data_IF_386180053993
#
_entry.id   IF_386180053993
#
_cell.length_a   1.000
_cell.length_b   1.000
_cell.length_c   1.000
_cell.angle_alpha   90.00
_cell.angle_beta   90.00
_cell.angle_gamma   90.00
#
_symmetry.space_group_name_H-M   'P 1'
#
loop_
_entity.id
_entity.type
_entity.pdbx_description
1 polymer ?
#
# COMPACT_ATOMS: atom_id res chain seq x y z
N UNK A 1 -3.91 21.43 22.94
CA UNK A 1 -3.50 21.34 21.29
C UNK A 1 -3.62 20.29 21.13
N UNK A 2 -2.83 18.89 21.45
CA UNK A 2 -3.10 17.97 20.38
C UNK A 2 -4.27 16.90 20.14
N UNK A 3 -5.66 16.95 21.08
CA UNK A 3 -6.81 17.35 21.44
C UNK A 3 -8.00 17.57 20.08
N UNK A 4 -7.41 18.64 20.07
CA UNK A 4 -8.37 19.39 18.54
C UNK A 4 -7.23 18.99 17.38
N UNK A 5 -6.29 18.56 17.29
CA UNK A 5 -5.63 18.35 16.43
C UNK A 5 -6.36 16.80 15.79
N UNK A 6 -6.44 16.06 16.95
CA UNK A 6 -6.89 15.11 16.23
C UNK A 6 -8.31 15.00 15.71
N UNK A 7 -9.00 15.48 16.92
CA UNK A 7 -10.50 15.62 16.32
C UNK A 7 -10.76 16.23 14.63
N UNK A 8 -9.69 17.02 14.20
CA UNK A 8 -9.59 18.40 12.65
C UNK A 8 -9.11 17.17 11.99
N UNK A 9 -7.97 15.91 12.39
CA UNK A 9 -7.62 15.08 11.14
C UNK A 9 -8.81 13.77 11.20
N UNK A 10 -9.36 13.46 12.11
CA UNK A 10 -10.40 12.73 12.26
C UNK A 10 -11.87 12.64 11.44
N UNK A 11 -11.95 14.12 11.67
CA UNK A 11 -13.28 14.33 10.37
C UNK A 11 -12.82 14.84 9.31
N UNK A 12 -11.48 14.90 8.89
CA UNK A 12 -11.07 15.17 7.37
C UNK A 12 -11.17 13.30 6.74
N UNK A 13 -10.75 12.58 7.87
CA UNK A 13 -10.64 11.05 7.03
C UNK A 13 -11.86 10.73 7.13
N UNK A 14 -12.72 10.78 7.93
CA UNK A 14 -14.69 10.35 8.00
C UNK A 14 -15.12 11.44 7.27
N UNK A 15 -14.87 12.27 6.60
CA UNK A 15 -15.26 13.34 5.53
C UNK A 15 -15.35 12.34 3.93
N UNK A 16 -13.59 12.53 3.98
CA UNK A 16 -12.70 11.77 2.72
C UNK A 16 -13.34 10.11 2.95
N UNK A 17 -13.25 9.56 3.15
CA UNK A 17 -14.17 8.21 3.75
C UNK A 17 -15.38 8.02 3.13
N UNK A 18 -16.59 9.06 4.16
CA UNK A 18 -17.59 9.37 3.46
C UNK A 18 -17.74 9.53 2.45
N UNK A 19 -17.21 10.42 1.44
CA UNK A 19 -17.44 10.94 0.59
C UNK A 19 -16.62 10.02 -0.52
N UNK A 20 -16.61 8.89 -0.19
CA UNK A 20 -15.79 7.44 -0.67
C UNK A 20 -16.87 6.79 -1.05
N UNK A 21 -18.08 6.67 -0.03
CA UNK A 21 -19.03 5.74 0.40
C UNK A 21 -18.01 4.59 1.43
N UNK A 22 -17.00 4.76 2.11
CA UNK A 22 -16.06 3.76 3.01
C UNK A 22 -16.59 4.09 4.26
N UNK A 23 -17.55 3.61 5.21
CA UNK A 23 -18.18 4.18 6.17
C UNK A 23 -16.85 3.48 7.23
N UNK A 24 -16.61 3.60 8.42
CA UNK A 24 -15.58 3.57 9.32
C UNK A 24 -16.56 3.76 10.93
N UNK A 25 -16.40 2.69 10.85
CA UNK A 25 -16.83 2.72 12.43
C UNK A 25 -15.54 2.97 13.37
N UNK A 26 -15.28 4.15 14.01
CA UNK A 26 -13.99 3.94 14.99
C UNK A 26 -14.33 3.15 16.20
N UNK A 27 -13.42 2.24 16.94
CA UNK A 27 -13.60 1.42 18.01
C UNK A 27 -13.52 2.28 19.31
N UNK A 28 -14.31 1.79 20.37
CA UNK A 28 -14.33 2.40 21.84
C UNK A 28 -13.30 1.86 21.95
N UNK A 29 -12.11 1.97 22.85
CA UNK A 29 -11.51 1.20 23.27
C UNK A 29 -11.72 0.07 24.42
N UNK A 30 -11.17 -1.26 24.04
CA UNK A 30 -12.01 -2.70 25.01
C UNK A 30 -10.78 -3.33 25.55
N UNK A 31 -9.71 -2.52 25.69
CA UNK A 31 -8.87 -3.36 26.80
C UNK A 31 -7.97 -4.26 26.02
N UNK A 32 -8.28 -4.75 24.57
CA UNK A 32 -8.17 -5.89 23.89
C UNK A 32 -7.18 -5.60 23.08
N UNK A 33 -5.92 -6.21 22.73
CA UNK A 33 -4.85 -6.15 21.62
C UNK A 33 -5.04 -6.05 20.10
N UNK A 34 -4.72 -5.31 19.61
CA UNK A 34 -4.83 -5.18 17.83
C UNK A 34 -4.08 -5.87 17.18
N UNK A 35 -4.19 -7.39 16.16
CA UNK A 35 -3.44 -8.07 16.06
C UNK A 35 -3.04 -7.10 14.19
N UNK A 36 -1.53 -7.57 14.41
CA UNK A 36 -1.05 -7.85 13.15
C UNK A 36 -0.77 -8.63 12.54
N UNK A 37 -0.84 -8.91 10.87
CA UNK A 37 -0.84 -10.29 10.67
C UNK A 37 -0.07 -9.30 8.65
N UNK A 38 0.70 -10.15 8.59
CA UNK A 38 1.88 -10.47 7.30
C UNK A 38 1.75 -11.32 6.82
N UNK A 39 1.50 -11.18 5.12
CA UNK A 39 0.89 -12.03 4.36
C UNK A 39 1.72 -12.26 3.62
N UNK A 40 1.97 -13.26 2.18
CA UNK A 40 2.54 -12.89 1.12
C UNK A 40 1.60 -13.98 0.06
N UNK A 41 1.69 -12.89 -1.63
CA UNK A 41 0.91 -13.74 -3.04
C UNK A 41 1.57 -14.86 -3.00
N UNK A 42 0.52 -15.89 -3.25
CA UNK A 42 -0.76 -16.18 -3.20
C UNK A 42 -1.22 -16.74 -2.17
N UNK A 43 -0.55 -16.60 -1.09
CA UNK A 43 -0.27 -17.86 0.43
C UNK A 43 -2.00 -17.53 0.83
N UNK A 44 -2.54 -18.93 0.30
CA UNK A 44 -4.36 -18.90 0.67
C UNK A 44 -4.39 -18.95 2.64
N UNK A 45 -3.50 -17.39 3.00
CA UNK A 45 -4.49 -17.43 3.86
C UNK A 45 -5.48 -16.31 3.63
N UNK A 46 -6.40 -16.76 3.03
CA UNK A 46 -7.95 -16.14 2.50
C UNK A 46 -7.98 -15.60 3.98
N UNK A 47 -8.76 -14.44 3.37
CA UNK A 47 -9.73 -13.19 4.37
C UNK A 47 -10.68 -13.85 4.68
N UNK A 48 -10.58 -15.32 4.48
CA UNK A 48 -12.04 -16.59 4.54
C UNK A 48 -11.18 -17.96 4.97
N UNK A 49 -10.24 -17.83 6.09
CA UNK A 49 -10.34 -19.04 7.13
C UNK A 49 -11.09 -18.57 8.38
N UNK A 50 -12.70 -18.09 8.16
CA UNK A 50 -13.94 -18.03 8.81
C UNK A 50 -14.49 -19.52 8.90
N UNK A 51 -13.80 -20.57 8.42
CA UNK A 51 -13.94 -21.90 9.17
C UNK A 51 -13.31 -22.55 10.15
N UNK A 52 -12.35 -22.27 11.10
CA UNK A 52 -12.59 -22.50 12.33
C UNK A 52 -12.95 -21.54 13.06
N UNK A 53 -13.61 -20.48 12.93
CA UNK A 53 -14.29 -19.68 14.20
C UNK A 53 -15.47 -20.41 14.33
N UNK A 54 -15.09 -21.89 15.17
CA UNK A 54 -16.22 -22.34 16.18
C UNK A 54 -17.23 -21.16 16.52
N UNK A 55 -18.30 -21.37 16.02
CA UNK A 55 -19.81 -20.76 16.74
C UNK A 55 -19.51 -20.29 18.02
N UNK A 56 -19.12 -19.61 18.06
CA UNK A 56 -19.09 -18.45 19.79
C UNK A 56 -18.99 -16.85 19.46
N UNK A 57 -19.50 -16.23 19.88
CA UNK A 57 -20.06 -14.93 20.12
C UNK A 57 -19.38 -14.50 20.12
N UNK A 58 -18.46 -13.53 19.22
CA UNK A 58 -18.21 -11.80 18.95
C UNK A 58 -18.04 -10.99 17.85
N UNK A 59 -18.41 -10.14 18.15
CA UNK A 59 -18.37 -9.09 16.61
C UNK A 59 -17.21 -9.02 15.80
N UNK A 60 -16.63 -9.66 15.36
CA UNK A 60 -15.04 -9.58 14.39
C UNK A 60 -15.05 -8.06 13.51
N UNK A 61 -13.90 -7.48 13.91
CA UNK A 61 -13.89 -6.39 13.22
C UNK A 61 -12.97 -6.46 11.99
N UNK A 62 -13.35 -6.13 10.97
CA UNK A 62 -12.79 -6.15 9.36
C UNK A 62 -11.39 -5.17 9.72
N UNK A 63 -10.04 -6.21 9.14
CA UNK A 63 -9.13 -5.31 9.49
C UNK A 63 -8.68 -4.41 8.13
N UNK A 64 -7.77 -3.55 8.52
CA UNK A 64 -7.23 -2.11 7.48
C UNK A 64 -6.28 -3.60 6.63
N UNK A 65 -6.06 -3.32 5.29
CA UNK A 65 -5.50 -4.12 4.26
C UNK A 65 -4.57 -2.83 4.23
N UNK A 66 -3.02 -3.11 4.04
CA UNK A 66 -2.25 -2.53 3.37
C UNK A 66 -1.57 -3.42 2.60
N UNK A 67 -1.29 -2.77 1.14
CA UNK A 67 -0.41 -3.44 -0.22
C UNK A 67 0.69 -3.22 0.34
N UNK A 68 1.70 -3.86 -0.39
CA UNK A 68 3.19 -3.46 -0.18
C UNK A 68 3.20 -4.02 -1.64
N UNK A 69 4.08 -2.91 -2.22
CA UNK A 69 5.23 -3.72 -3.53
C UNK A 69 6.39 -2.73 -3.33
N UNK A 70 7.16 -3.12 -2.92
CA UNK A 70 8.24 -1.81 -2.54
C UNK A 70 9.30 -1.51 -4.01
N UNK A 71 9.37 -2.49 -4.73
CA UNK A 71 9.90 -2.55 -5.79
C UNK A 71 9.22 -2.84 -7.14
N UNK A 72 8.60 -1.71 -7.63
CA UNK A 72 8.16 -0.73 -7.32
C UNK A 72 6.62 -0.04 -7.06
N UNK A 73 5.51 -0.72 -7.12
CA UNK A 73 4.43 -0.81 -7.93
C UNK A 73 3.73 0.51 -6.48
N UNK A 74 3.96 0.06 -5.10
CA UNK A 74 3.96 0.99 -4.20
C UNK A 74 4.18 2.23 -4.24
N UNK A 75 5.13 2.23 -4.30
CA UNK A 75 6.00 3.17 -3.98
C UNK A 75 5.77 4.22 -5.39
N UNK A 76 5.85 3.67 -6.75
CA UNK A 76 4.84 4.76 -7.62
C UNK A 76 4.09 5.25 -7.57
N UNK A 77 3.09 4.19 -7.08
CA UNK A 77 1.30 5.50 -6.65
C UNK A 77 1.59 5.99 -5.91
N UNK A 78 2.60 6.10 -4.46
CA UNK A 78 2.43 6.85 -3.74
C UNK A 78 3.27 8.39 -4.39
N UNK A 79 4.02 8.18 -5.09
CA UNK A 79 5.00 9.50 -6.06
C UNK A 79 3.37 10.06 -6.89
N UNK A 80 3.05 9.28 -7.47
CA UNK A 80 2.10 9.77 -8.86
C UNK A 80 1.10 10.32 -7.78
N UNK A 81 0.38 10.32 -6.83
CA UNK A 81 -0.43 11.20 -5.92
C UNK A 81 0.33 12.07 -5.48
N UNK A 82 1.17 11.74 -5.01
CA UNK A 82 2.32 13.22 -4.23
C UNK A 82 2.52 14.13 -5.58
N UNK A 83 3.11 13.60 -7.26
CA UNK A 83 2.79 14.94 -7.58
C UNK A 83 1.40 15.24 -8.36
N UNK A 84 0.17 15.09 -8.12
CA UNK A 84 -1.08 15.89 -8.37
C UNK A 84 -1.79 14.98 -8.99
N UNK A 85 -1.28 13.63 -9.15
CA UNK A 85 -2.36 12.85 -10.17
C UNK A 85 -3.94 13.04 -9.12
N UNK A 86 -5.04 12.68 -10.00
CA UNK A 86 -6.41 12.69 -9.19
C UNK A 86 -6.91 11.26 -8.69
N UNK A 87 -6.32 9.74 -9.50
CA UNK A 87 -6.34 9.13 -8.72
C UNK A 87 -5.65 8.14 -9.52
N UNK A 88 -5.35 6.86 -8.94
CA UNK A 88 -4.93 5.72 -9.60
C UNK A 88 -5.84 4.77 -9.76
N UNK A 89 -6.31 3.90 -11.25
CA UNK A 89 -7.38 2.95 -12.00
C UNK A 89 -6.05 1.89 -12.03
N UNK A 90 -6.28 0.80 -11.05
CA UNK A 90 -5.77 -0.51 -10.84
C UNK A 90 -6.65 -1.17 -11.89
N UNK A 91 -5.76 -1.79 -12.28
CA UNK A 91 -6.28 -2.81 -13.79
C UNK A 91 -5.30 -4.24 -14.18
N UNK A 92 -5.99 -5.27 -14.17
CA UNK A 92 -5.44 -6.96 -14.10
C UNK A 92 -4.68 -7.35 -15.32
N UNK A 93 -5.04 -6.76 -16.37
CA UNK A 93 -4.13 -6.76 -17.79
C UNK A 93 -4.04 -5.33 -18.57
N UNK A 94 -3.44 -5.75 -19.40
CA UNK A 94 -2.85 -4.88 -20.74
C UNK A 94 -4.31 -4.31 -21.75
N UNK A 95 -5.02 -5.13 -22.09
CA UNK A 95 -6.56 -5.24 -21.99
C UNK A 95 -7.33 -4.50 -21.77
N UNK A 96 -7.83 -4.74 -20.04
CA UNK A 96 -8.35 -4.03 -19.37
C UNK A 96 -8.03 -2.50 -19.33
N UNK A 97 -6.37 -1.87 -19.40
CA UNK A 97 -6.18 -1.20 -19.42
C UNK A 97 -7.10 0.26 -20.39
N UNK A 98 -6.58 -0.72 -21.88
CA UNK A 98 -6.67 -0.10 -23.02
C UNK A 98 -8.66 0.17 -22.64
N UNK A 99 -9.15 -1.00 -22.58
CA UNK A 99 -10.62 -1.19 -22.23
C UNK A 99 -10.72 0.25 -21.17
N UNK A 100 -10.35 0.29 -20.11
CA UNK A 100 -10.35 1.74 -19.16
C UNK A 100 -9.98 3.05 -19.85
N UNK A 101 -8.52 3.32 -20.58
CA UNK A 101 -8.73 4.11 -21.70
C UNK A 101 -9.64 4.79 -22.39
N UNK A 102 -10.47 3.68 -23.01
CA UNK A 102 -11.52 3.74 -24.33
C UNK A 102 -12.85 4.20 -23.69
N UNK A 103 -12.90 3.89 -22.55
CA UNK A 103 -14.37 4.15 -21.80
C UNK A 103 -14.93 5.40 -21.56
N UNK A 104 -15.93 6.04 -22.08
CA UNK A 104 -16.66 7.38 -22.40
C UNK A 104 -16.56 7.94 -21.35
N UNK A 105 -15.72 9.43 -21.02
CA UNK A 105 -15.88 10.04 -19.68
C UNK A 105 -17.44 10.03 -19.58
N UNK A 106 -17.83 9.93 -18.22
CA UNK A 106 -19.32 10.43 -17.51
C UNK A 106 -19.08 11.70 -17.74
N UNK A 107 -18.22 12.76 -17.80
CA UNK A 107 -18.50 14.11 -17.43
C UNK A 107 -17.52 14.82 -18.53
N UNK A 108 -18.18 16.02 -19.27
CA UNK A 108 -17.00 16.76 -20.05
C UNK A 108 -15.98 17.07 -19.43
N UNK A 109 -15.83 17.27 -17.97
CA UNK A 109 -14.66 17.54 -17.19
C UNK A 109 -13.79 16.40 -16.43
N UNK A 110 -13.99 14.90 -17.28
CA UNK A 110 -13.24 13.95 -16.80
C UNK A 110 -11.65 14.61 -16.91
N UNK A 111 -11.21 13.91 -16.06
CA UNK A 111 -9.40 13.79 -16.13
C UNK A 111 -8.94 13.12 -17.27
N UNK A 112 -8.08 13.54 -17.96
CA UNK A 112 -7.60 13.65 -19.00
C UNK A 112 -6.80 11.84 -18.32
N UNK A 113 -6.82 10.74 -18.77
CA UNK A 113 -6.48 9.63 -18.50
C UNK A 113 -4.93 9.42 -19.30
N UNK A 114 -3.93 8.64 -18.59
CA UNK A 114 -2.35 7.98 -19.12
C UNK A 114 -2.50 6.69 -18.92
N UNK A 115 -1.99 6.03 -19.52
CA UNK A 115 -1.52 4.45 -19.30
C UNK A 115 -0.37 4.14 -18.58
N UNK A 116 -0.27 3.58 -17.35
CA UNK A 116 1.27 3.75 -16.82
C UNK A 116 1.23 1.98 -16.52
N UNK A 117 2.62 1.80 -16.44
CA UNK A 117 2.68 0.64 -15.95
C UNK A 117 3.95 -0.60 -16.33
N UNK A 118 4.14 -1.28 -16.20
CA UNK A 118 5.08 -2.34 -16.70
C UNK A 118 4.86 -4.10 -16.63
N UNK A 119 5.79 -4.78 -17.71
CA UNK A 119 5.74 -6.47 -17.73
C UNK A 119 7.14 -6.02 -17.35
N UNK A 120 8.13 -7.52 -16.58
CA UNK A 120 9.29 -7.39 -16.76
C UNK A 120 9.96 -6.13 -16.37
N UNK A 121 9.61 -5.57 -15.38
CA UNK A 121 10.16 -4.13 -15.15
C UNK A 121 10.21 -3.00 -15.98
N UNK A 122 9.55 -3.16 -17.52
CA UNK A 122 10.00 -3.03 -18.54
C UNK A 122 8.69 -2.01 -19.16
N UNK A 123 8.41 -0.51 -19.40
CA UNK A 123 7.30 -0.06 -20.23
C UNK A 123 6.73 -1.16 -21.15
N UNK A 124 5.23 -1.00 -20.82
CA UNK A 124 4.25 -1.86 -21.55
C UNK A 124 4.39 -0.80 -22.94
N UNK A 125 4.53 -1.83 -24.16
CA UNK A 125 4.21 -1.38 -25.44
C UNK A 125 2.84 -0.08 -26.05
N UNK A 126 3.17 1.17 -26.00
CA UNK A 126 2.17 1.97 -26.37
C UNK A 126 1.49 2.40 -24.82
N UNK A 127 2.36 2.27 -23.81
CA UNK A 127 1.90 3.20 -22.36
C UNK A 127 2.61 4.47 -22.59
N UNK A 128 1.86 5.47 -21.63
CA UNK A 128 2.66 6.68 -21.57
C UNK A 128 3.65 6.64 -20.57
N UNK A 129 3.45 5.98 -19.61
CA UNK A 129 4.56 6.03 -18.65
C UNK A 129 4.70 4.58 -18.28
N UNK A 130 5.80 4.12 -17.28
CA UNK A 130 6.68 3.22 -17.26
C UNK A 130 6.00 2.68 -15.47
N UNK A 131 6.58 1.84 -14.81
CA UNK A 131 6.53 1.61 -13.18
C UNK A 131 7.76 2.72 -12.27
N UNK A 132 8.24 3.21 -13.24
CA UNK A 132 9.26 4.04 -12.49
C UNK A 132 8.46 5.43 -11.99
N UNK A 133 8.50 5.54 -10.32
CA UNK A 133 8.60 6.60 -9.45
C UNK A 133 8.91 8.23 -10.21
N UNK A 134 10.28 7.99 -11.17
CA UNK A 134 10.31 9.38 -12.14
C UNK A 134 9.79 9.47 -12.70
N UNK A 135 9.23 9.16 -13.68
CA UNK A 135 8.18 8.93 -14.35
C UNK A 135 7.04 9.67 -14.46
N UNK A 136 6.51 10.46 -12.95
CA UNK A 136 5.27 10.61 -12.74
C UNK A 136 5.61 11.74 -11.87
N UNK A 137 6.03 12.45 -13.07
CA UNK A 137 6.23 14.38 -12.64
C UNK A 137 5.01 14.88 -12.36
N UNK A 138 5.05 16.08 -11.77
CA UNK A 138 3.74 16.81 -11.71
C UNK A 138 3.10 17.32 -13.05
N UNK A 139 4.33 17.85 -13.76
CA UNK A 139 3.75 18.46 -15.25
C UNK A 139 2.96 17.04 -16.25
N UNK A 140 3.18 16.19 -15.94
CA UNK A 140 2.92 14.90 -16.77
C UNK A 140 1.14 14.54 -16.07
N UNK A 141 1.22 14.04 -14.38
CA UNK A 141 0.40 13.13 -14.14
C UNK A 141 -0.90 14.61 -13.04
N UNK A 142 -0.63 15.80 -13.21
CA UNK A 142 -1.10 16.45 -12.20
C UNK A 142 -2.55 16.59 -12.53
N UNK A 143 -3.19 16.81 -12.45
CA UNK A 143 -5.16 16.67 -12.02
C UNK A 143 -5.92 15.43 -13.22
N UNK A 144 -4.53 14.11 -13.39
CA UNK A 144 -4.47 13.46 -14.38
C UNK A 144 -4.92 11.30 -13.61
N UNK A 145 -6.17 10.93 -14.09
CA UNK A 145 -6.01 9.79 -14.10
C UNK A 145 -5.22 8.82 -14.24
N UNK A 146 -4.48 7.90 -13.98
CA UNK A 146 -3.62 6.71 -14.44
C UNK A 146 -4.42 5.43 -14.25
N UNK A 147 -4.50 5.05 -15.52
CA UNK A 147 -4.52 3.78 -15.71
C UNK A 147 -3.34 3.02 -15.26
N UNK A 148 -3.57 2.21 -14.52
CA UNK A 148 -2.05 0.90 -13.86
C UNK A 148 -1.98 -0.42 -13.45
N UNK A 149 -1.00 -0.79 -14.42
CA UNK A 149 -0.97 -2.50 -14.26
C UNK A 149 0.56 -2.90 -14.04
N UNK A 150 0.77 -4.12 -13.40
CA UNK A 150 1.57 -4.33 -12.81
C UNK A 150 1.69 -5.74 -13.01
N UNK A 151 2.74 -6.43 -12.73
CA UNK A 151 2.62 -7.87 -12.75
C UNK A 151 2.03 -8.61 -11.35
N UNK A 152 2.96 -7.71 -10.26
CA UNK A 152 2.47 -8.22 -8.84
C UNK A 152 1.19 -7.35 -8.21
N UNK A 153 1.69 -6.13 -8.14
CA UNK A 153 0.82 -4.94 -7.39
C UNK A 153 -1.24 -5.55 -7.65
N UNK A 154 -1.46 -5.27 -8.55
CA UNK A 154 -2.47 -5.41 -8.59
C UNK A 154 -3.68 -6.41 -8.39
N UNK A 155 -2.65 -7.42 -8.23
CA UNK A 155 -3.25 -9.02 -7.71
C UNK A 155 -3.07 -8.63 -6.01
N UNK A 156 -2.00 -8.26 -5.65
CA UNK A 156 -2.50 -7.45 -4.12
C UNK A 156 -2.90 -7.33 -3.74
N UNK A 157 -3.40 -5.96 -4.63
CA UNK A 157 -4.65 -4.92 -3.55
C UNK A 157 -5.95 -5.86 -4.36
N UNK A 158 -6.25 -6.85 -5.05
CA UNK A 158 -7.39 -7.30 -5.34
C UNK A 158 -7.87 -8.36 -3.95
N UNK A 159 -6.51 -9.07 -3.59
CA UNK A 159 -6.44 -9.84 -2.44
C UNK A 159 -7.02 -9.25 -0.84
N UNK A 160 -6.63 -7.67 -1.17
CA UNK A 160 -6.94 -6.97 -0.05
C UNK A 160 -8.67 -6.70 0.02
N UNK A 161 -9.22 -6.65 -1.45
CA UNK A 161 -10.79 -6.28 -1.31
C UNK A 161 -12.14 -6.50 -0.50
N UNK A 162 -11.90 -7.78 0.89
CA UNK A 162 -12.41 -7.63 1.79
C UNK A 162 -12.73 -6.86 2.99
N UNK A 163 -10.88 -6.30 3.10
CA UNK A 163 -10.75 -5.55 4.22
C UNK A 163 -11.99 -4.39 4.22
N UNK A 164 -11.83 -3.48 5.83
CA UNK A 164 -12.30 -2.45 6.07
C UNK A 164 -12.12 -1.42 5.10
N UNK A 165 -10.62 -1.26 4.69
CA UNK A 165 -10.61 -0.03 4.47
C UNK A 165 -8.40 -1.17 3.43
N UNK A 166 -8.28 -0.42 2.77
CA UNK A 166 -7.10 -0.79 1.61
C UNK A 166 -6.32 -0.19 1.53
N UNK A 167 -4.94 0.67 2.31
CA UNK A 167 -4.36 0.96 2.08
C UNK A 167 -2.69 0.85 0.90
N UNK A 168 -1.98 1.84 0.67
CA UNK A 168 -1.03 1.57 -0.06
C UNK A 168 0.48 1.82 0.74
N UNK A 169 1.35 0.94 0.95
CA UNK A 169 2.66 1.56 1.82
C UNK A 169 3.76 1.40 1.33
N UNK A 170 4.73 2.17 1.18
CA UNK A 170 6.11 2.08 0.78
C UNK A 170 6.78 3.11 1.94
N UNK A 171 8.39 2.78 2.44
CA UNK A 171 8.93 3.50 2.49
C UNK A 171 9.12 4.93 2.76
N UNK A 172 8.42 5.84 1.74
CA UNK A 172 8.16 6.95 1.44
C UNK A 172 7.35 7.49 1.80
N UNK A 173 5.91 7.09 2.48
CA UNK A 173 4.87 7.40 3.21
C UNK A 173 5.06 6.87 4.62
N UNK A 174 6.06 6.20 5.08
CA UNK A 174 6.09 5.04 6.15
C UNK A 174 5.25 5.65 7.80
N UNK A 175 5.45 7.02 7.69
CA UNK A 175 5.02 7.54 9.00
C UNK A 175 3.70 7.78 9.11
N UNK A 176 3.24 8.74 7.96
CA UNK A 176 1.30 8.59 7.55
C UNK A 176 1.32 7.35 7.60
N UNK A 177 1.43 6.32 7.29
CA UNK A 177 0.86 5.41 7.22
C UNK A 177 0.71 4.62 8.52
N UNK A 178 1.46 4.50 9.21
CA UNK A 178 1.79 4.56 10.99
C UNK A 178 0.33 4.99 11.85
N UNK A 179 0.48 6.75 11.40
CA UNK A 179 -0.33 7.50 11.58
C UNK A 179 -1.72 6.97 11.21
N UNK A 180 -2.37 6.70 10.13
CA UNK A 180 -3.73 6.55 10.10
C UNK A 180 -3.93 4.65 10.24
N UNK A 181 -2.92 3.62 10.15
CA UNK A 181 -3.23 2.75 11.13
C UNK A 181 -3.83 2.56 12.06
N UNK A 182 -3.11 3.81 13.20
CA UNK A 182 -2.93 3.86 14.52
C UNK A 182 -4.62 4.56 14.85
N UNK A 183 -5.15 5.73 13.75
CA UNK A 183 -6.49 6.36 13.86
C UNK A 183 -7.36 5.32 13.89
N UNK A 184 -7.16 4.07 12.67
CA UNK A 184 -8.01 2.91 12.64
C UNK A 184 -8.61 2.59 14.07
N UNK A 185 -7.58 1.92 14.80
CA UNK A 185 -7.84 1.04 15.62
C UNK A 185 -8.48 -0.15 15.04
N UNK A 186 -7.86 -0.57 14.26
CA UNK A 186 -8.26 -2.26 13.64
C UNK A 186 -7.47 -3.00 13.47
N UNK A 187 -7.54 -4.63 13.40
CA UNK A 187 -6.68 -5.19 13.16
C UNK A 187 -6.15 -4.88 11.34
N UNK A 188 -4.87 -5.05 12.04
CA UNK A 188 -3.84 -4.97 10.39
C UNK A 188 -3.30 -6.09 9.97
N UNK A 189 -3.84 -6.10 8.36
CA UNK A 189 -3.23 -7.18 7.58
C UNK A 189 -1.91 -6.41 6.57
N UNK A 190 -1.28 -6.91 6.83
CA UNK A 190 -0.06 -5.98 5.58
C UNK A 190 0.45 -6.93 4.71
N UNK A 191 -0.07 -7.07 3.20
CA UNK A 191 0.05 -7.88 1.93
C UNK A 191 1.29 -7.76 1.05
N UNK A 192 2.01 -8.17 1.16
CA UNK A 192 3.25 -8.31 0.90
C UNK A 192 2.88 -8.94 -0.95
N UNK A 193 3.26 -8.15 -1.95
CA UNK A 193 3.11 -8.35 -3.39
C UNK A 193 3.96 -9.82 -3.89
N UNK A 194 5.24 -9.89 -3.30
CA UNK A 194 6.39 -10.05 -3.72
C UNK A 194 6.65 -10.38 -5.42
N UNK A 195 7.66 -11.03 -5.67
CA UNK A 195 7.84 -11.42 -7.05
C UNK A 195 7.88 -13.26 -7.59
N UNK A 196 7.67 -13.32 -8.83
CA UNK A 196 7.53 -14.71 -8.63
C UNK A 196 6.83 -15.66 -8.01
N UNK A 197 6.07 -15.30 -7.36
CA UNK A 197 5.09 -15.82 -6.09
C UNK A 197 6.53 -16.44 -4.85
N UNK A 198 7.14 -15.52 -4.76
CA UNK A 198 8.30 -15.51 -3.78
C UNK A 198 8.23 -14.29 -2.90
N UNK A 199 8.63 -14.11 -2.21
CA UNK A 199 8.74 -13.37 -0.81
C UNK A 199 10.00 -12.70 -1.24
N UNK A 200 9.84 -11.09 -1.27
CA UNK A 200 10.85 -10.70 -1.28
C UNK A 200 11.87 -9.57 -0.40
N UNK A 201 13.14 -9.34 -0.54
CA UNK A 201 13.63 -9.18 0.69
C UNK A 201 12.82 -7.28 1.36
N UNK A 202 12.82 -6.70 0.22
CA UNK A 202 12.50 -5.37 0.44
C UNK A 202 10.89 -4.83 0.88
N UNK A 203 9.64 -6.44 0.69
CA UNK A 203 8.71 -6.08 1.06
C UNK A 203 8.33 -6.82 2.36
N UNK A 204 9.23 -7.42 2.88
CA UNK A 204 9.41 -8.07 4.14
C UNK A 204 10.12 -6.90 5.09
N UNK A 205 10.85 -6.25 4.86
CA UNK A 205 11.82 -5.37 5.52
C UNK A 205 10.67 -4.12 6.15
N UNK A 206 10.09 -3.65 4.80
CA UNK A 206 9.19 -2.43 4.90
C UNK A 206 7.96 -3.28 5.41
N UNK A 207 7.14 -4.86 5.77
CA UNK A 207 6.61 -5.11 6.46
C UNK A 207 6.63 -5.10 8.12
N UNK A 208 8.28 -5.67 8.09
CA UNK A 208 8.78 -5.66 9.37
C UNK A 208 8.96 -3.91 10.38
N UNK A 209 9.25 -3.14 9.60
CA UNK A 209 9.15 -1.43 9.77
C UNK A 209 8.27 -0.99 10.35
N UNK A 210 7.19 -1.67 9.45
CA UNK A 210 5.49 -1.09 10.16
C UNK A 210 5.72 -1.97 11.31
N UNK A 211 5.42 -3.09 11.71
CA UNK A 211 5.41 -3.67 13.10
C UNK A 211 6.42 -3.30 14.12
N UNK A 212 7.36 -3.11 13.17
CA UNK A 212 8.57 -2.32 15.04
C UNK A 212 7.67 -1.33 15.21
N UNK A 213 7.51 -0.34 14.15
CA UNK A 213 6.95 1.56 13.98
C UNK A 213 5.52 1.40 15.35
N UNK A 214 4.77 0.41 14.80
CA UNK A 214 3.40 0.08 15.43
C UNK A 214 3.71 -0.67 16.85
N UNK A 215 4.45 -1.64 17.19
CA UNK A 215 4.57 -1.67 18.80
C UNK A 215 5.58 -1.44 19.14
N UNK A 216 6.29 -0.33 19.14
CA UNK A 216 7.29 0.78 19.85
C UNK A 216 6.85 2.13 20.31
N UNK A 217 5.17 2.20 19.57
CA UNK A 217 4.93 3.50 20.30
C UNK A 217 4.32 3.62 22.62
N UNK A 218 4.48 4.43 22.26
CA UNK A 218 4.25 4.58 23.98
C UNK A 218 2.43 4.45 23.95
N UNK A 219 2.34 3.55 25.00
CA UNK A 219 1.20 2.43 25.04
C UNK A 219 0.16 1.67 24.03
N UNK A 220 1.19 0.82 23.23
CA UNK A 220 1.02 0.78 22.00
C UNK A 220 0.12 -0.37 22.17
N UNK A 221 -1.32 -0.43 21.43
CA UNK A 221 -2.09 -1.40 21.88
C UNK A 221 -2.01 -2.22 20.56
N UNK A 222 -1.17 -2.61 19.53
CA UNK A 222 -0.49 -3.57 18.76
C UNK A 222 -0.01 -5.08 19.35
N UNK A 223 -0.33 -5.89 18.64
CA UNK A 223 0.33 -7.07 19.04
C UNK A 223 0.83 -8.14 17.44
N UNK A 224 1.60 -9.09 18.18
CA UNK A 224 1.86 -9.47 16.42
C UNK A 224 1.16 -10.77 16.70
N UNK A 225 0.24 -11.24 15.62
CA UNK A 225 -0.47 -12.25 15.49
C UNK A 225 -0.16 -13.96 14.90
N UNK A 226 0.82 -13.56 14.13
CA UNK A 226 1.29 -15.08 14.53
C UNK A 226 3.04 -14.96 13.45
N UNK A 227 3.48 -16.44 13.62
CA UNK A 227 4.77 -16.72 13.07
C UNK A 227 5.59 -15.68 11.66
N UNK A 228 4.37 -15.69 10.90
CA UNK A 228 4.81 -15.09 9.87
C UNK A 228 5.65 -13.41 10.09
N UNK A 229 4.82 -12.32 10.64
CA UNK A 229 4.53 -11.39 10.95
C UNK A 229 5.63 -11.15 12.09
N UNK A 230 5.96 -12.32 12.92
CA UNK A 230 7.39 -12.26 13.99
C UNK A 230 8.31 -12.12 13.37
N UNK A 231 8.45 -13.33 12.18
CA UNK A 231 9.75 -13.21 11.20
C UNK A 231 9.92 -12.31 10.18
N UNK A 232 9.11 -11.23 9.65
CA UNK A 232 9.17 -9.64 9.36
C UNK A 232 9.73 -8.81 9.95
N UNK A 233 9.31 -8.80 11.44
CA UNK A 233 9.38 -8.37 12.69
C UNK A 233 11.06 -8.57 12.59
N UNK A 234 10.96 -9.38 13.03
CA UNK A 234 13.10 -9.71 13.62
C UNK A 234 13.99 -10.16 12.08
N UNK A 235 13.36 -9.91 11.59
CA UNK A 235 13.94 -9.26 9.89
C UNK A 235 14.08 -8.08 10.02
N UNK A 236 13.41 -7.25 9.77
CA UNK A 236 13.58 -5.97 9.89
C UNK A 236 14.10 -5.27 10.83
N UNK A 237 14.44 -6.06 12.41
CA UNK A 237 14.68 -5.16 13.71
C UNK A 237 16.90 -5.99 13.52
N UNK A 238 16.77 -6.70 12.75
CA UNK A 238 18.08 -7.85 12.39
C UNK A 238 18.89 -6.44 11.32
N UNK A 239 18.15 -6.07 9.98
CA UNK A 239 18.94 -6.14 8.86
C UNK A 239 18.34 -4.45 8.57
N UNK A 240 17.30 -3.98 9.08
CA UNK A 240 16.68 -2.98 8.67
C UNK A 240 16.85 -1.41 9.48
N UNK A 241 17.40 -1.68 11.04
CA UNK A 241 17.24 -0.48 11.59
C UNK A 241 18.67 0.23 11.53
N UNK A 242 19.38 -0.25 11.12
CA UNK A 242 21.21 0.56 11.09
C UNK A 242 20.78 0.87 8.99
N UNK A 243 21.37 2.01 9.06
CA UNK A 243 21.17 2.81 7.43
C UNK A 243 22.23 1.32 6.57
N UNK A 244 23.21 1.37 6.92
CA UNK A 244 23.92 0.35 6.19
C UNK A 244 23.70 -0.65 6.04
N UNK A 245 22.88 -1.45 6.93
CA UNK A 245 22.26 -2.59 6.87
C UNK A 245 20.97 -3.08 5.65
N UNK A 246 20.65 -1.55 6.15
CA UNK A 246 18.83 -1.44 5.75
C UNK A 246 19.47 -1.54 3.98
N UNK A 247 20.30 -0.43 3.59
CA UNK A 247 20.78 -0.29 2.30
C UNK A 247 20.94 -1.67 1.53
N UNK A 248 21.84 -2.37 2.12
CA UNK A 248 22.64 -3.53 1.77
C UNK A 248 21.37 -4.89 1.28
N UNK A 249 20.73 -4.71 2.42
CA UNK A 249 19.36 -5.68 2.63
C UNK A 249 18.35 -5.59 1.12
N UNK A 250 18.31 -4.06 0.49
CA UNK A 250 17.42 -3.77 -0.15
C UNK A 250 18.08 -3.97 -1.19
N UNK A 251 19.51 -3.66 -1.67
CA UNK A 251 20.26 -4.07 -2.93
C UNK A 251 20.32 -5.56 -3.40
N UNK A 252 20.85 -6.14 -2.24
CA UNK A 252 20.71 -7.85 -2.35
C UNK A 252 19.08 -8.41 -2.75
N UNK A 253 18.21 -7.51 -2.58
CA UNK A 253 17.17 -8.16 -2.78
C UNK A 253 16.40 -8.79 -4.09
N UNK A 254 15.61 -9.28 -4.39
CA UNK A 254 15.37 -9.97 -5.68
C UNK A 254 14.77 -8.82 -6.31
N UNK A 255 13.53 -7.97 -5.84
CA UNK A 255 13.33 -6.69 -6.78
C UNK A 255 14.56 -5.83 -7.27
N UNK A 256 15.48 -5.96 -6.31
CA UNK A 256 16.52 -4.79 -6.84
C UNK A 256 17.22 -5.80 -7.86
N UNK A 257 17.98 -6.90 -7.64
CA UNK A 257 18.16 -7.43 -8.85
C UNK A 257 17.77 -7.40 -10.09
N UNK A 258 16.44 -7.28 -9.92
CA UNK A 258 16.07 -7.30 -11.65
C UNK A 258 16.11 -5.91 -12.13
N UNK A 259 15.77 -5.06 -10.92
CA UNK A 259 15.96 -3.55 -11.75
C UNK A 259 17.23 -2.98 -12.05
N UNK A 260 18.57 -3.59 -11.28
CA UNK A 260 19.93 -3.25 -11.31
C UNK A 260 20.01 -3.52 -12.99
N UNK A 261 19.79 -4.99 -13.23
CA UNK A 261 19.86 -5.42 -14.51
C UNK A 261 19.64 -4.39 -16.04
N UNK A 262 18.52 -4.08 -15.37
CA UNK A 262 17.92 -3.01 -16.57
C UNK A 262 18.40 -1.67 -16.37
N UNK A 263 19.55 -1.24 -15.50
CA UNK A 263 20.01 0.25 -15.05
C UNK A 263 19.09 1.24 -14.00
N UNK A 264 18.25 0.74 -13.24
CA UNK A 264 16.97 1.36 -12.88
C UNK A 264 17.79 1.39 -11.28
N UNK A 265 18.79 1.58 -11.17
CA UNK A 265 19.14 2.15 -9.61
C UNK A 265 18.30 2.82 -8.86
N UNK A 266 18.38 4.16 -9.75
CA UNK A 266 17.87 5.21 -9.02
C UNK A 266 16.48 4.93 -8.62
N UNK A 267 16.23 4.02 -9.15
CA UNK A 267 14.34 3.65 -8.71
C UNK A 267 14.46 2.79 -7.32
N UNK A 268 15.71 2.07 -6.78
CA UNK A 268 16.00 1.80 -5.85
C UNK A 268 16.19 2.53 -4.79
N UNK A 269 17.18 3.43 -4.65
CA UNK A 269 17.74 4.44 -4.48
C UNK A 269 16.73 5.38 -3.97
N UNK A 270 15.55 5.38 -4.47
CA UNK A 270 14.48 6.27 -4.32
C UNK A 270 13.44 5.44 -3.68
N UNK A 271 13.00 3.96 -3.28
CA UNK A 271 11.97 3.18 -2.80
C UNK A 271 13.00 2.95 -1.67
N UNK A 272 14.19 3.71 -1.23
CA UNK A 272 14.76 3.45 0.37
C UNK A 272 14.65 4.86 0.79
N UNK A 273 13.91 5.77 0.33
CA UNK A 273 13.89 7.14 1.23
C UNK A 273 12.57 6.77 1.84
N UNK A 274 13.12 7.63 2.86
CA UNK A 274 11.72 7.23 4.38
C UNK A 274 11.43 8.22 4.50
N UNK A 275 9.78 8.84 4.41
CA UNK A 275 8.85 9.89 5.01
C UNK A 275 9.36 10.78 3.93
N UNK A 276 9.46 10.40 2.47
CA UNK A 276 9.47 11.81 1.34
C UNK A 276 8.06 13.02 1.30
N UNK A 277 6.61 11.41 1.84
CA UNK A 277 5.38 12.15 1.13
C UNK A 277 4.66 11.99 2.39
N UNK A 278 3.86 12.95 2.82
CA UNK A 278 2.96 12.92 3.76
C UNK A 278 1.24 12.29 4.04
N UNK A 279 1.33 11.55 2.66
CA UNK A 279 -0.22 10.96 2.43
C UNK A 279 -0.60 9.51 2.25
N UNK A 280 -1.36 9.10 2.40
CA UNK A 280 -1.20 7.75 2.00
C UNK A 280 -2.51 7.17 1.55
N UNK A 281 -2.25 6.81 0.22
CA UNK A 281 -3.25 6.02 -0.96
C UNK A 281 -4.46 5.23 -0.36
N UNK A 282 -5.10 5.21 -0.66
CA UNK A 282 -6.39 4.49 0.12
C UNK A 282 -7.29 4.09 -1.23
N UNK A 283 -7.29 2.86 -1.29
CA UNK A 283 -8.50 1.91 -2.65
C UNK A 283 -9.80 1.95 -1.97
N UNK A 284 -10.29 2.50 -2.87
CA UNK A 284 -11.96 2.35 -2.93
C UNK A 284 -12.40 1.25 -4.07
N UNK A 285 -12.89 -0.32 -3.73
CA UNK A 285 -12.96 -1.15 -4.74
C UNK A 285 -14.63 -0.84 -5.61
N UNK A 286 -14.70 -0.21 -4.96
CA UNK A 286 -16.55 0.14 -5.46
C UNK A 286 -16.11 1.05 -6.97
N UNK A 287 -15.33 2.06 -6.55
CA UNK A 287 -15.12 2.87 -7.61
C UNK A 287 -13.85 2.69 -9.06
N UNK A 288 -13.13 1.40 -8.06
CA UNK A 288 -11.64 1.37 -8.43
C UNK A 288 -10.82 2.18 -8.98
N UNK A 289 -10.58 2.77 -7.51
CA UNK A 289 -9.75 4.39 -7.38
C UNK A 289 -8.96 4.58 -6.51
N UNK A 290 -7.39 4.52 -6.43
CA UNK A 290 -6.99 4.77 -6.01
C UNK A 290 -6.86 6.30 -5.21
N UNK A 291 -7.14 7.32 -4.03
CA UNK A 291 -6.81 8.32 -4.09
C UNK A 291 -5.97 8.65 -2.99
N UNK A 292 -5.32 9.70 -2.70
CA UNK A 292 -5.10 10.41 -1.56
C UNK A 292 -5.58 10.82 -0.58
N UNK A 293 -5.31 10.03 0.83
CA UNK A 293 -5.64 10.74 1.64
C UNK A 293 -4.93 11.66 2.36
N UNK A 294 -4.92 13.17 2.51
CA UNK A 294 -4.07 14.07 2.89
C UNK A 294 -3.40 13.72 4.76
#
# INVERSE_FOLDING_TARGET
>A
MQVLREHILLNCLRDVLESQHVSIQFRENTGCMIPIQVSLLPSLSTLVDSGQITENNSGDVMPVAVMIDILRASTTIVHALANGASAILPCSSVEQAHELAHEPASSQNAPKRLLGGERHCQKIEGFDLDNSPFSYTPELVQDREIIFTTTNGTIALEHCRSASMILVGAFVNLSSLIDALVECGRPVHLMCAGTDRQLTAEDILFAGAVCDRLLSRPASEFEIADVQSQLALDFYRTRGLKRPDFEKTMLESLGAANLLRLGLEADVQRAMQVDLFKLVPVWNPATNRIAALP
#
